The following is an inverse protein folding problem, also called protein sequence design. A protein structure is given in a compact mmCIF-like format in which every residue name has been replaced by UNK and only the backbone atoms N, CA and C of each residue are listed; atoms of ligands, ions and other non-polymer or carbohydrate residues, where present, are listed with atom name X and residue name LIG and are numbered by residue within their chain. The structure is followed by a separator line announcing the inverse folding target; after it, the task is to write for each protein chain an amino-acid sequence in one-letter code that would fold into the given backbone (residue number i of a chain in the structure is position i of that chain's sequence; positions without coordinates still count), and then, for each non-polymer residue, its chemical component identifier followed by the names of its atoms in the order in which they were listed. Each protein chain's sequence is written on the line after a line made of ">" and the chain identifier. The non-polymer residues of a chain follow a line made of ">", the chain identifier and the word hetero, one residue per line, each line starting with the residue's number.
data_IF_151054909206
#
_entry.id   IF_151054909206
#
_cell.length_a   1.000
_cell.length_b   1.000
_cell.length_c   1.000
_cell.angle_alpha   90.00
_cell.angle_beta   90.00
_cell.angle_gamma   90.00
#
_symmetry.space_group_name_H-M   'P 1'
#
loop_
_entity.id
_entity.type
_entity.pdbx_description
1 polymer ?
#
# COMPACT_ATOMS: atom_id res chain seq x y z
N UNK A 1 13.13 -10.70 11.64
CA UNK A 1 13.80 -9.39 10.51
C UNK A 1 14.01 -8.33 11.07
N UNK A 2 14.70 -7.56 10.57
CA UNK A 2 15.67 -6.63 11.03
C UNK A 2 14.53 -5.52 10.64
N UNK A 3 14.23 -4.81 11.41
CA UNK A 3 12.73 -3.96 10.87
C UNK A 3 13.23 -2.68 10.02
N UNK A 4 13.49 -3.08 8.56
CA UNK A 4 14.23 -2.12 7.55
C UNK A 4 13.72 -0.83 7.53
N UNK A 5 12.75 -0.49 8.10
CA UNK A 5 12.28 1.04 7.92
C UNK A 5 12.66 1.91 9.49
N UNK A 6 13.17 1.15 10.46
CA UNK A 6 13.61 2.04 11.47
C UNK A 6 14.52 3.14 10.67
N UNK A 7 15.76 3.68 10.26
CA UNK A 7 16.40 4.75 9.80
C UNK A 7 15.24 5.69 9.02
N UNK A 8 14.11 5.03 8.29
CA UNK A 8 13.32 5.94 7.58
C UNK A 8 12.39 6.94 8.71
N UNK A 9 11.89 6.32 9.43
CA UNK A 9 10.94 6.53 10.41
C UNK A 9 10.86 8.28 10.66
N UNK A 10 12.29 8.69 11.16
CA UNK A 10 12.34 10.23 11.49
C UNK A 10 11.83 11.10 10.22
N UNK A 11 12.09 11.14 9.08
CA UNK A 11 11.94 11.72 8.08
C UNK A 11 10.74 10.90 7.07
N UNK A 12 10.24 10.07 7.15
CA UNK A 12 9.31 9.34 6.45
C UNK A 12 7.88 10.23 6.11
N UNK A 13 7.61 11.25 7.07
CA UNK A 13 6.68 12.27 6.85
C UNK A 13 6.84 12.78 5.82
N UNK A 14 7.59 13.67 5.54
CA UNK A 14 8.66 14.45 5.02
C UNK A 14 9.14 13.83 3.52
N UNK A 15 9.37 13.06 3.24
CA UNK A 15 10.15 12.08 2.27
C UNK A 15 8.69 11.93 1.23
N UNK A 16 7.89 10.74 2.16
CA UNK A 16 6.30 9.94 1.22
C UNK A 16 5.70 11.34 2.14
N UNK A 17 4.97 11.12 3.09
CA UNK A 17 3.39 11.66 3.69
C UNK A 17 2.79 13.07 3.54
N UNK A 18 3.68 13.80 3.42
CA UNK A 18 3.56 15.01 3.22
C UNK A 18 3.91 15.72 1.81
N UNK A 19 4.76 14.82 0.94
CA UNK A 19 4.53 15.24 -0.56
C UNK A 19 3.72 15.19 -1.24
N UNK A 20 3.40 16.37 -2.24
CA UNK A 20 2.56 16.39 -3.20
C UNK A 20 1.70 15.38 -4.20
N UNK A 21 3.24 14.44 -4.18
CA UNK A 21 2.51 13.08 -5.16
C UNK A 21 1.74 11.91 -4.10
N UNK A 22 2.55 11.64 -2.84
CA UNK A 22 1.95 10.96 -1.74
C UNK A 22 0.46 11.19 -1.47
N UNK A 23 0.47 12.42 -1.30
CA UNK A 23 -1.40 13.25 -0.91
C UNK A 23 -1.99 13.04 -2.02
N UNK A 24 -1.67 12.81 -3.21
CA UNK A 24 -2.65 12.77 -4.47
C UNK A 24 -2.81 11.50 -4.55
N UNK A 25 -1.85 10.53 -4.63
CA UNK A 25 -1.73 9.28 -4.58
C UNK A 25 -2.76 8.78 -3.22
N UNK A 26 -2.74 9.11 -1.98
CA UNK A 26 -3.63 8.92 -0.98
C UNK A 26 -4.72 9.33 -1.14
N UNK A 27 -4.93 10.31 -2.03
CA UNK A 27 -6.48 10.92 -2.05
C UNK A 27 -7.49 9.66 -2.62
N UNK A 28 -6.82 9.32 -3.64
CA UNK A 28 -6.94 8.59 -4.66
C UNK A 28 -7.31 7.00 -3.70
N UNK A 29 -7.09 6.52 -2.93
CA UNK A 29 -6.98 5.29 -2.21
C UNK A 29 -8.40 5.61 -1.45
N UNK A 30 -8.04 6.76 -0.42
CA UNK A 30 -9.36 6.98 -0.03
C UNK A 30 -10.36 7.29 -0.60
N UNK A 31 -10.44 7.78 -1.97
CA UNK A 31 -12.06 8.10 -2.68
C UNK A 31 -12.57 6.86 -3.08
N UNK A 32 -11.40 5.74 -3.25
CA UNK A 32 -12.07 4.23 -3.86
C UNK A 32 -12.74 3.60 -2.53
N UNK A 33 -11.47 3.66 -1.17
CA UNK A 33 -12.33 2.92 -0.01
C UNK A 33 -13.30 3.24 0.35
N UNK A 34 -13.32 4.54 0.58
CA UNK A 34 -14.35 5.13 1.17
C UNK A 34 -16.18 4.74 0.56
N UNK A 35 -16.03 4.26 -0.62
CA UNK A 35 -16.58 3.36 -1.48
C UNK A 35 -17.56 2.02 -0.48
N UNK A 36 -16.22 1.94 0.17
CA UNK A 36 -16.71 -0.07 0.75
C UNK A 36 -16.23 0.27 2.19
N UNK A 37 -16.69 1.35 3.03
CA UNK A 37 -16.75 1.11 4.26
C UNK A 37 -18.12 1.24 5.04
N UNK A 38 -19.15 1.25 4.35
CA UNK A 38 -20.19 1.42 5.01
C UNK A 38 -20.94 0.96 6.07
N UNK A 39 -20.82 -0.68 6.49
CA UNK A 39 -20.71 -1.49 6.85
C UNK A 39 -19.40 -1.84 7.92
N UNK A 40 -18.29 -0.97 8.19
CA UNK A 40 -17.32 -1.23 8.73
C UNK A 40 -17.14 -0.66 10.04
N UNK A 41 -16.62 -0.94 10.95
CA UNK A 41 -16.74 -0.49 12.21
C UNK A 41 -15.43 -1.15 12.95
N UNK A 42 -14.82 -2.17 12.91
CA UNK A 42 -13.30 -2.73 13.51
C UNK A 42 -12.37 -2.62 12.24
N UNK A 43 -11.31 -1.91 12.10
CA UNK A 43 -10.18 -1.95 10.97
C UNK A 43 -9.00 -2.13 12.05
N UNK A 44 -8.47 -3.56 10.90
CA UNK A 44 -6.47 -3.51 10.96
C UNK A 44 -6.10 -3.06 9.96
N UNK A 45 -4.87 -1.90 10.65
CA UNK A 45 -3.81 -1.42 9.57
C UNK A 45 -2.48 -2.35 9.98
N UNK A 46 -2.48 -3.24 8.85
CA UNK A 46 -0.92 -3.55 8.55
C UNK A 46 0.33 -3.00 8.09
N UNK A 47 0.94 -2.73 8.50
CA UNK A 47 2.42 -2.05 7.56
C UNK A 47 2.02 -0.53 7.90
N UNK A 48 1.62 0.21 8.90
CA UNK A 48 0.90 1.40 9.29
C UNK A 48 1.85 2.45 9.12
N UNK A 49 3.51 2.02 9.10
CA UNK A 49 4.48 3.17 8.93
C UNK A 49 4.02 4.16 10.34
N UNK A 50 3.94 5.95 9.97
CA UNK A 50 3.68 6.42 10.69
C UNK A 50 2.55 6.93 11.39
N UNK A 51 1.54 5.52 10.86
CA UNK A 51 0.18 6.00 11.51
C UNK A 51 -0.89 6.72 10.59
N UNK A 52 -0.52 7.31 9.30
CA UNK A 52 -1.44 8.54 8.91
C UNK A 52 -2.80 8.15 8.36
N UNK A 53 -2.80 6.72 7.88
CA UNK A 53 -4.14 6.09 7.38
C UNK A 53 -5.26 5.60 8.70
N UNK A 54 -4.14 5.47 9.70
CA UNK A 54 -5.11 4.93 11.21
C UNK A 54 -5.37 6.30 11.48
N UNK A 55 -4.92 7.19 11.44
CA UNK A 55 -5.37 8.96 11.90
C UNK A 55 -6.42 9.13 11.02
N UNK A 56 -6.27 8.84 9.70
CA UNK A 56 -7.34 9.10 8.97
C UNK A 56 -8.43 8.19 9.13
N UNK A 57 -8.32 6.86 9.70
CA UNK A 57 -9.77 6.45 9.91
C UNK A 57 -10.57 6.73 10.73
N UNK A 58 -9.69 7.07 11.89
CA UNK A 58 -10.29 7.50 13.35
C UNK A 58 -10.64 8.54 13.40
N UNK A 59 -10.75 9.52 12.29
CA UNK A 59 -11.30 10.68 12.52
C UNK A 59 -12.48 10.52 11.91
N UNK A 60 -13.24 9.33 11.57
CA UNK A 60 -14.25 9.18 10.67
C UNK A 60 -14.89 8.02 11.87
N UNK A 61 -14.02 7.95 12.47
CA UNK A 61 -15.23 7.15 14.25
C UNK A 61 -14.93 5.83 13.91
N UNK A 62 -13.91 5.10 13.28
CA UNK A 62 -13.58 3.91 13.12
C UNK A 62 -12.83 3.41 14.24
N UNK A 63 -13.53 2.21 14.76
CA UNK A 63 -12.39 1.54 15.56
C UNK A 63 -11.28 1.10 14.79
N UNK A 64 -9.93 1.20 15.17
CA UNK A 64 -8.39 1.18 14.58
C UNK A 64 -7.72 0.39 15.16
N UNK A 65 -7.33 -0.75 14.92
CA UNK A 65 -5.73 -1.39 15.26
C UNK A 65 -5.00 -1.18 14.58
N UNK A 66 -3.95 -0.53 14.68
CA UNK A 66 -2.81 -0.32 13.95
C UNK A 66 -1.41 -0.73 14.03
N UNK A 67 -0.97 -1.62 12.80
CA UNK A 67 0.29 -2.78 13.37
C UNK A 67 1.54 -2.30 12.03
N UNK A 68 2.94 -2.45 12.56
CA UNK A 68 4.09 -2.23 11.80
C UNK A 68 5.55 -3.29 12.45
N UNK A 69 6.01 -3.65 11.45
CA UNK A 69 7.18 -4.55 12.40
C UNK A 69 8.15 -3.35 12.78
N UNK A 70 8.28 -1.93 12.04
CA UNK A 70 9.16 -1.20 12.70
C UNK A 70 8.73 -0.59 14.30
N UNK A 71 9.41 -0.75 14.96
CA UNK A 71 9.53 -0.23 16.73
C UNK A 71 9.18 1.06 16.47
N UNK A 72 10.16 1.77 15.71
CA UNK A 72 10.42 3.34 15.69
C UNK A 72 9.80 4.20 14.66
N UNK A 73 8.70 3.43 13.43
CA UNK A 73 7.29 3.89 12.88
C UNK A 73 6.60 3.50 14.14
N UNK A 74 6.26 3.05 14.76
CA UNK A 74 5.39 2.67 16.04
C UNK A 74 5.79 3.91 16.90
N UNK A 75 6.70 4.18 17.41
CA UNK A 75 7.12 5.26 17.89
C UNK A 75 6.67 6.47 17.54
N UNK A 76 6.72 7.23 16.39
CA UNK A 76 6.44 8.17 15.75
C UNK A 76 4.45 8.09 15.46
N UNK A 77 4.14 6.98 15.67
CA UNK A 77 2.47 6.74 14.93
C UNK A 77 1.85 7.25 16.82
N UNK A 78 2.93 7.32 17.42
CA UNK A 78 1.94 7.34 19.08
C UNK A 78 2.19 8.44 19.22
N UNK A 79 3.23 9.56 19.06
CA UNK A 79 3.28 10.42 19.21
C UNK A 79 2.55 11.45 18.24
N UNK A 80 1.67 11.07 17.11
CA UNK A 80 0.83 11.76 16.19
C UNK A 80 -0.43 11.74 16.72
N UNK A 81 -0.77 10.85 17.29
CA UNK A 81 -2.61 10.28 18.09
C UNK A 81 -2.36 9.24 18.82
N UNK A 82 -3.20 9.32 20.28
CA UNK A 82 -3.67 7.78 20.89
C UNK A 82 -4.65 7.38 20.40
N UNK A 83 -3.95 6.31 19.38
CA UNK A 83 -4.96 5.03 18.55
C UNK A 83 -3.74 3.91 19.20
N UNK A 84 -4.45 2.65 19.19
CA UNK A 84 -4.26 1.00 19.61
C UNK A 84 -3.25 1.07 18.02
N UNK A 85 -2.44 1.48 18.51
CA UNK A 85 -0.10 1.13 17.74
C UNK A 85 0.01 -0.26 18.26
N UNK A 86 0.41 -0.79 17.62
CA UNK A 86 1.41 -2.18 18.00
C UNK A 86 2.48 -2.17 17.07
N UNK A 87 3.48 -3.33 17.80
CA UNK A 87 4.61 -3.75 16.60
C UNK A 87 4.51 -5.24 16.48
N UNK A 88 3.81 -5.76 15.09
CA UNK A 88 3.46 -6.77 15.07
C UNK A 88 4.45 -7.46 13.27
N UNK A 89 4.45 -8.61 12.98
CA UNK A 89 5.24 -8.82 11.79
C UNK A 89 3.61 -9.45 11.36
N UNK A 90 3.57 -8.96 10.01
CA UNK A 90 2.54 -9.52 9.38
C UNK A 90 3.07 -10.67 8.88
N UNK A 91 3.48 -11.32 8.98
CA UNK A 91 3.47 -12.80 8.70
C UNK A 91 2.77 -13.83 9.94
N UNK A 92 2.95 -13.02 10.98
CA UNK A 92 2.28 -13.69 12.83
C UNK A 92 0.72 -12.72 12.80
N UNK A 93 0.52 -12.15 11.99
CA UNK A 93 -0.96 -10.95 12.04
C UNK A 93 -1.77 -11.67 12.53
N UNK A 94 -2.37 -12.97 11.73
CA UNK A 94 -3.30 -13.93 12.15
C UNK A 94 -3.23 -14.31 13.59
N UNK A 95 -1.94 -15.14 13.89
CA UNK A 95 -1.80 -15.69 15.28
C UNK A 95 -2.21 -14.52 16.19
N UNK A 96 -1.59 -13.09 16.05
CA UNK A 96 -1.35 -11.91 16.99
C UNK A 96 -3.09 -11.71 17.29
N UNK A 97 -4.14 -12.36 16.24
CA UNK A 97 -4.99 -11.18 16.50
C UNK A 97 -6.07 -12.26 16.32
N UNK A 98 -5.56 -13.71 16.79
CA UNK A 98 -6.44 -14.88 16.57
C UNK A 98 -7.94 -14.79 17.27
N UNK A 99 -8.31 -13.95 18.41
CA UNK A 99 -9.14 -14.29 18.90
C UNK A 99 -9.93 -12.37 18.80
N UNK A 100 -9.88 -12.12 18.04
CA UNK A 100 -10.63 -10.57 17.24
C UNK A 100 -10.67 -10.92 16.47
N UNK A 101 -11.73 -10.40 15.72
CA UNK A 101 -12.58 -10.28 14.09
C UNK A 101 -12.79 -8.28 14.11
N UNK A 102 -12.42 -8.36 12.59
CA UNK A 102 -11.95 -7.19 11.41
C UNK A 102 -13.00 -7.32 10.39
N UNK A 103 -13.57 -5.83 10.07
CA UNK A 103 -14.70 -5.85 9.38
C UNK A 103 -13.77 -5.69 7.85
N UNK A 104 -12.50 -5.13 8.06
CA UNK A 104 -11.55 -4.49 7.35
C UNK A 104 -10.24 -4.63 7.66
N UNK A 105 -9.54 -5.33 6.47
CA UNK A 105 -8.08 -5.21 7.11
C UNK A 105 -7.45 -4.36 6.14
N UNK A 106 -6.50 -3.22 6.36
CA UNK A 106 -5.96 -2.54 5.39
C UNK A 106 -4.38 -2.72 5.13
N UNK A 107 -3.90 -2.28 3.91
CA UNK A 107 -2.47 -2.27 3.96
C UNK A 107 -2.37 -1.24 2.63
N UNK A 108 -1.28 -0.38 3.08
CA UNK A 108 -1.36 0.88 1.58
C UNK A 108 0.02 0.68 1.24
N UNK A 109 0.91 1.25 0.33
CA UNK A 109 2.07 1.70 -0.13
C UNK A 109 2.80 0.79 0.09
N UNK A 110 2.90 -0.61 -0.42
CA UNK A 110 3.82 -1.81 -0.39
C UNK A 110 4.26 -2.52 0.74
N UNK A 111 3.64 -2.41 1.68
CA UNK A 111 4.12 -2.80 2.36
C UNK A 111 3.95 -4.89 2.52
N UNK A 112 2.65 -4.83 1.70
CA UNK A 112 2.81 -6.27 1.39
C UNK A 112 3.95 -6.85 -0.04
N UNK A 113 4.74 -5.24 -0.39
CA UNK A 113 5.58 -6.08 -1.29
C UNK A 113 7.22 -6.01 -0.97
N UNK A 114 6.94 -6.28 0.49
CA UNK A 114 8.03 -6.88 1.18
C UNK A 114 7.92 -8.30 1.25
N UNK A 115 7.25 -8.65 1.27
CA UNK A 115 6.19 -10.33 1.44
C UNK A 115 6.96 -10.78 -0.16
N UNK A 116 7.51 -12.00 -0.07
CA UNK A 116 7.49 -13.11 -0.97
C UNK A 116 6.40 -13.92 -0.97
N UNK A 117 6.33 -14.38 -2.32
CA UNK A 117 5.11 -15.18 -3.03
C UNK A 117 4.81 -16.16 -1.86
N UNK A 118 5.70 -16.94 -1.05
CA UNK A 118 5.57 -17.68 -0.33
C UNK A 118 4.74 -17.23 1.05
N UNK A 119 5.43 -16.33 1.28
CA UNK A 119 4.96 -15.45 2.82
C UNK A 119 3.57 -14.93 2.05
N UNK A 120 2.82 -14.60 0.90
CA UNK A 120 1.99 -14.32 0.27
C UNK A 120 0.38 -15.03 0.51
N UNK A 121 1.45 -16.40 -0.06
CA UNK A 121 -0.12 -17.26 -0.12
C UNK A 121 -0.53 -18.03 1.55
N UNK A 122 0.74 -17.73 2.68
CA UNK A 122 0.81 -17.77 3.49
C UNK A 122 -0.39 -16.54 4.22
N UNK A 123 0.13 -15.58 4.07
CA UNK A 123 -0.99 -14.65 4.26
C UNK A 123 -2.56 -14.90 3.93
N UNK A 124 -2.61 -15.11 2.83
CA UNK A 124 -4.25 -15.31 1.99
C UNK A 124 -4.49 -16.48 2.65
N UNK A 125 -3.94 -17.34 3.08
CA UNK A 125 -4.42 -18.88 3.72
C UNK A 125 -4.60 -18.87 4.98
N UNK A 126 -4.04 -17.58 5.86
CA UNK A 126 -4.57 -17.60 7.36
C UNK A 126 -5.18 -16.26 7.48
N UNK A 127 -5.13 -15.01 7.05
CA UNK A 127 -5.92 -13.62 7.24
C UNK A 127 -7.27 -13.84 7.28
N UNK A 128 -8.09 -14.79 6.54
CA UNK A 128 -9.47 -14.93 6.97
C UNK A 128 -9.84 -15.44 8.06
N UNK A 129 -8.80 -15.78 9.00
CA UNK A 129 -9.13 -16.43 10.21
C UNK A 129 -9.56 -15.03 11.49
N UNK A 130 -8.83 -14.08 11.05
CA UNK A 130 -9.58 -12.38 11.74
C UNK A 130 -10.08 -11.74 11.17
N UNK A 131 -10.97 -12.20 10.00
CA UNK A 131 -11.91 -11.31 9.16
C UNK A 131 -13.15 -11.80 10.09
N UNK A 132 -14.12 -10.57 9.92
CA UNK A 132 -15.33 -11.25 10.52
C UNK A 132 -16.19 -12.03 8.90
N UNK A 133 -17.49 -12.36 9.10
CA UNK A 133 -17.83 -12.41 7.90
C UNK A 133 -18.29 -11.49 7.02
N UNK A 134 -18.49 -11.80 5.97
CA UNK A 134 -17.87 -10.55 4.76
C UNK A 134 -16.69 -9.64 4.81
N UNK A 135 -15.96 -10.20 6.02
CA UNK A 135 -15.39 -8.83 5.70
C UNK A 135 -13.75 -8.45 4.43
N UNK A 136 -13.36 -7.58 4.46
CA UNK A 136 -12.57 -7.18 3.41
C UNK A 136 -11.33 -6.69 3.68
N UNK A 137 -10.38 -6.90 2.40
CA UNK A 137 -9.08 -6.70 3.07
C UNK A 137 -8.75 -5.63 1.88
N UNK A 138 -8.75 -4.63 1.85
CA UNK A 138 -7.75 -3.50 0.80
C UNK A 138 -6.85 -3.56 0.68
N UNK A 139 -5.82 -3.82 -0.57
CA UNK A 139 -4.72 -3.53 -0.12
C UNK A 139 -3.94 -3.04 -1.79
N UNK A 140 -3.27 -1.92 -1.15
CA UNK A 140 -2.59 -1.01 -2.06
C UNK A 140 -0.89 -1.76 -2.46
N UNK A 141 -0.88 -2.14 -3.77
CA UNK A 141 0.35 -3.26 -3.93
C UNK A 141 0.99 -2.50 -5.50
N UNK A 142 2.59 -2.38 -5.18
CA UNK A 142 3.27 -2.17 -6.41
C UNK A 142 2.94 -3.04 -7.68
N UNK A 143 3.16 -2.40 -9.03
CA UNK A 143 3.07 -3.41 -9.86
C UNK A 143 4.22 -4.13 -10.53
N UNK A 144 4.40 -4.71 -11.69
CA UNK A 144 5.31 -5.06 -12.39
C UNK A 144 6.05 -4.51 -13.89
N UNK A 145 4.39 -3.67 -14.16
CA UNK A 145 4.82 -3.18 -15.28
C UNK A 145 4.45 -1.32 -15.39
N UNK A 146 4.77 -0.91 -14.47
CA UNK A 146 4.51 0.45 -14.20
C UNK A 146 5.33 0.78 -15.48
N UNK A 147 4.54 2.25 -15.80
CA UNK A 147 4.68 2.45 -17.21
C UNK A 147 5.82 4.15 -16.79
N UNK A 148 5.70 4.43 -15.64
CA UNK A 148 6.38 5.75 -15.35
C UNK A 148 8.16 5.08 -15.21
N UNK A 149 7.88 4.28 -14.06
CA UNK A 149 9.64 3.88 -14.13
C UNK A 149 10.32 3.51 -15.52
N UNK A 150 9.69 2.61 -16.58
CA UNK A 150 9.91 2.69 -18.03
C UNK A 150 10.41 3.68 -18.42
N UNK A 151 9.30 4.76 -18.28
CA UNK A 151 9.62 6.18 -19.41
C UNK A 151 10.77 6.63 -18.36
N UNK A 152 11.20 6.88 -17.21
CA UNK A 152 12.22 7.02 -16.60
C UNK A 152 13.64 6.79 -16.91
N UNK A 153 13.78 5.09 -16.70
CA UNK A 153 14.93 4.50 -17.00
C UNK A 153 15.11 4.91 -18.91
N UNK A 154 14.37 4.87 -19.42
CA UNK A 154 14.03 4.82 -21.13
C UNK A 154 15.09 6.34 -21.54
N UNK A 155 14.60 7.33 -20.38
CA UNK A 155 14.88 8.78 -20.51
C UNK A 155 16.22 8.97 -19.83
N UNK A 156 16.50 8.36 -19.03
CA UNK A 156 18.21 7.60 -18.73
C UNK A 156 19.13 6.81 -19.07
N UNK A 157 18.74 6.76 -20.33
CA UNK A 157 19.29 6.00 -21.71
C UNK A 157 19.86 4.67 -20.68
N UNK A 158 19.11 3.80 -19.68
CA UNK A 158 19.19 2.90 -18.45
C UNK A 158 18.61 1.62 -19.09
N UNK A 159 18.81 1.18 -20.15
CA UNK A 159 18.26 0.24 -20.52
C UNK A 159 18.11 -1.16 -19.70
N UNK A 160 19.13 -1.50 -19.02
CA UNK A 160 19.19 -2.80 -18.53
C UNK A 160 17.85 -2.56 -17.27
N UNK A 161 17.22 -1.48 -16.65
CA UNK A 161 16.61 -1.51 -15.91
C UNK A 161 15.25 -0.89 -15.69
N UNK A 162 14.68 -0.94 -17.28
CA UNK A 162 13.46 -0.77 -17.91
C UNK A 162 12.55 -1.98 -17.27
N UNK A 163 13.05 -2.90 -17.34
CA UNK A 163 12.35 -4.15 -17.09
C UNK A 163 12.59 -4.90 -15.32
N UNK A 164 13.48 -3.79 -14.48
CA UNK A 164 13.84 -4.39 -12.86
C UNK A 164 12.68 -4.94 -12.56
N UNK A 165 11.44 -4.47 -12.45
CA UNK A 165 10.38 -4.74 -11.47
C UNK A 165 10.01 -6.33 -11.86
N UNK A 166 10.24 -7.17 -13.21
CA UNK A 166 9.79 -8.80 -13.60
C UNK A 166 10.87 -9.36 -12.93
N UNK A 167 12.13 -8.96 -12.50
CA UNK A 167 12.47 -10.13 -11.51
C UNK A 167 12.04 -10.31 -10.38
N UNK A 168 12.04 -11.65 -10.06
CA UNK A 168 11.53 -12.19 -8.26
C UNK A 168 11.65 -11.52 -7.41
N UNK A 169 12.88 -10.26 -7.49
CA UNK A 169 13.36 -9.58 -6.20
C UNK A 169 13.85 -8.21 -6.43
N UNK A 170 13.53 -7.10 -5.99
CA UNK A 170 14.34 -5.55 -6.04
C UNK A 170 15.29 -5.42 -5.00
N UNK A 171 16.19 -5.04 -5.02
CA UNK A 171 16.95 -4.48 -3.78
C UNK A 171 16.56 -2.97 -3.87
N UNK A 172 15.42 -2.59 -3.50
CA UNK A 172 14.97 -1.01 -3.49
C UNK A 172 15.81 -0.34 -2.28
N UNK A 173 16.59 0.83 -2.61
CA UNK A 173 17.09 1.57 -1.74
C UNK A 173 16.38 2.49 -1.23
N UNK A 174 16.18 2.54 -0.16
CA UNK A 174 15.14 3.49 0.74
C UNK A 174 16.10 4.17 2.17
N UNK A 175 16.07 5.92 2.28
CA UNK A 175 16.53 5.97 3.29
C UNK A 175 18.05 5.68 3.55
N UNK A 176 18.89 4.86 3.03
CA UNK A 176 20.18 4.36 3.23
C UNK A 176 20.12 3.07 3.78
N UNK A 177 18.91 2.12 3.56
CA UNK A 177 18.78 0.61 3.80
C UNK A 177 18.54 -0.14 2.73
N UNK A 178 18.98 -1.07 2.01
CA UNK A 178 18.47 -2.00 1.30
C UNK A 178 17.33 -2.75 1.65
N UNK A 179 15.80 -2.45 0.58
CA UNK A 179 14.99 -3.29 1.26
C UNK A 179 14.63 -4.31 0.03
N UNK A 180 14.62 -5.65 0.16
CA UNK A 180 14.22 -6.54 -0.32
C UNK A 180 12.55 -6.46 -0.58
N UNK A 181 11.96 -6.23 -2.47
CA UNK A 181 10.91 -5.75 -3.05
C UNK A 181 10.55 -7.00 -3.68
N UNK A 182 9.63 -7.37 -4.26
CA UNK A 182 8.36 -8.08 -4.81
C UNK A 182 7.44 -6.96 -5.23
N UNK A 183 7.44 -7.39 -6.73
CA UNK A 183 6.11 -6.51 -7.13
C UNK A 183 5.49 -7.76 -7.62
N UNK A 184 4.16 -7.44 -7.52
CA UNK A 184 2.65 -7.92 -7.61
C UNK A 184 1.53 -7.36 -8.93
N UNK A 185 1.48 -7.81 -10.56
CA UNK A 185 0.38 -8.07 -10.98
C UNK A 185 -0.85 -8.13 -10.20
N UNK A 186 -2.00 -7.20 -10.83
CA UNK A 186 -3.50 -7.67 -10.14
C UNK A 186 -3.95 -9.05 -10.01
N UNK A 187 -3.63 -9.58 -11.34
CA UNK A 187 -3.91 -11.47 -11.71
C UNK A 187 -2.71 -12.08 -10.66
N UNK A 188 -1.80 -11.95 -10.34
CA UNK A 188 -0.79 -12.54 -9.68
C UNK A 188 -1.78 -12.53 -7.48
N UNK A 189 -2.46 -11.69 -7.48
CA UNK A 189 -2.80 -11.32 -5.97
C UNK A 189 -4.19 -12.21 -6.46
N UNK A 190 -5.04 -11.77 -7.20
CA UNK A 190 -6.24 -12.74 -7.33
C UNK A 190 -6.25 -14.17 -7.53
N UNK A 191 -4.73 -14.60 -8.03
CA UNK A 191 -4.42 -15.66 -8.39
C UNK A 191 -4.52 -16.71 -6.65
N UNK A 192 -3.85 -16.01 -5.95
CA UNK A 192 -3.05 -16.26 -4.31
C UNK A 192 -4.57 -16.21 -2.83
N UNK A 193 -5.11 -15.14 -3.88
CA UNK A 193 -6.06 -15.19 -2.67
C UNK A 193 -7.87 -16.40 -3.13
N UNK A 194 -7.87 -16.33 -4.30
CA UNK A 194 -8.91 -16.71 -4.57
C UNK A 194 -9.59 -17.89 -3.87
N UNK A 195 -8.99 -18.86 -3.21
CA UNK A 195 -9.11 -19.88 -2.64
C UNK A 195 -10.10 -19.36 -1.01
N UNK A 196 -9.95 -18.58 -0.82
CA UNK A 196 -10.57 -17.69 0.85
C UNK A 196 -11.63 -16.41 0.55
N UNK A 197 -11.00 -15.47 -0.87
CA UNK A 197 -12.01 -14.28 -1.16
C UNK A 197 -12.17 -14.29 -2.86
N UNK A 198 -13.12 -13.24 -2.73
CA UNK A 198 -13.81 -12.83 -4.07
C UNK A 198 -13.05 -11.40 -4.05
N UNK A 199 -13.21 -11.23 -5.95
CA UNK A 199 -12.61 -9.67 -5.94
C UNK A 199 -13.55 -9.15 -6.12
N UNK A 200 -13.89 -7.22 -5.54
CA UNK A 200 -14.92 -6.61 -5.50
C UNK A 200 -14.73 -6.17 -6.16
N UNK A 201 -13.05 -5.01 -6.48
CA UNK A 201 -12.72 -4.27 -6.94
C UNK A 201 -11.33 -4.14 -7.33
N UNK A 202 -10.63 -3.63 -8.37
CA UNK A 202 -9.21 -3.22 -8.76
C UNK A 202 -9.22 -1.77 -9.49
N UNK A 203 -8.64 -1.25 -8.95
CA UNK A 203 -8.79 0.06 -9.18
C UNK A 203 -6.90 0.72 -9.48
N UNK A 204 -6.20 1.62 -10.41
CA UNK A 204 -5.48 2.01 -10.99
C UNK A 204 -5.21 3.16 -9.64
N UNK A 205 -3.88 3.25 -9.31
CA UNK A 205 -3.36 4.38 -8.69
C UNK A 205 -1.91 4.63 -9.12
N UNK A 206 -1.84 5.85 -9.58
CA UNK A 206 -0.86 6.66 -9.96
C UNK A 206 -0.28 6.10 -11.27
N UNK A 207 -1.50 6.20 -12.35
CA UNK A 207 -0.97 5.97 -13.84
C UNK A 207 -0.79 6.76 -14.44
N UNK A 208 -1.34 8.56 -14.47
CA UNK A 208 -0.64 9.89 -14.56
C UNK A 208 -0.10 10.26 -13.53
N UNK A 209 -0.45 9.98 -11.92
CA UNK A 209 0.07 10.75 -11.28
C UNK A 209 1.35 9.65 -10.85
N UNK A 210 2.79 10.66 -11.32
CA UNK A 210 4.69 9.71 -10.80
C UNK A 210 4.63 9.30 -9.56
N UNK A 211 5.34 8.40 -10.07
CA UNK A 211 6.10 7.73 -8.27
C UNK A 211 6.57 8.89 -7.24
N UNK A 212 6.64 8.37 -6.01
CA UNK A 212 7.07 9.48 -5.37
C UNK A 212 8.31 9.84 -4.82
N UNK A 213 9.08 8.83 -5.67
CA UNK A 213 10.63 8.84 -5.84
C UNK A 213 10.88 10.49 -6.75
N UNK A 214 9.73 10.61 -7.73
CA UNK A 214 10.19 11.85 -9.04
C UNK A 214 9.40 13.19 -7.93
N UNK A 215 8.81 13.14 -6.49
CA UNK A 215 8.62 14.59 -5.90
C UNK A 215 9.82 15.31 -6.39
N UNK A 216 10.65 15.57 -5.85
CA UNK A 216 12.18 16.20 -5.96
C UNK A 216 11.89 16.75 -7.19
N UNK A 217 11.16 16.22 -8.73
CA UNK A 217 11.65 16.88 -9.82
C UNK A 217 10.13 17.26 -9.77
N UNK A 218 8.94 16.80 -9.44
CA UNK A 218 7.64 17.62 -9.75
C UNK A 218 7.42 18.75 -8.86
N UNK A 219 7.83 18.93 -7.21
CA UNK A 219 7.12 19.77 -6.42
C UNK A 219 7.11 20.95 -6.48
N UNK A 220 8.25 21.78 -7.59
CA UNK A 220 7.54 22.80 -7.73
C UNK A 220 6.85 23.33 -9.21
N UNK A 221 6.41 22.03 -10.04
CA UNK A 221 5.43 22.12 -11.06
C UNK A 221 3.64 21.58 -10.60
N UNK A 222 3.40 22.50 -9.53
CA UNK A 222 2.49 22.44 -9.43
C UNK A 222 1.14 22.38 -10.14
N UNK A 223 1.29 23.13 -11.26
CA UNK A 223 0.01 23.59 -12.57
C UNK A 223 -0.04 22.28 -13.51
N UNK A 224 1.56 21.51 -13.54
CA UNK A 224 1.54 20.08 -14.35
C UNK A 224 0.99 19.12 -13.58
N UNK A 225 1.31 18.85 -12.23
CA UNK A 225 1.14 18.07 -11.21
C UNK A 225 -0.43 18.08 -11.10
N UNK A 226 -1.35 19.07 -11.02
CA UNK A 226 -2.66 19.71 -11.28
C UNK A 226 -3.26 18.76 -12.77
N UNK A 227 -2.70 19.29 -13.83
CA UNK A 227 -2.93 18.73 -15.39
C UNK A 227 -3.02 17.33 -15.17
N UNK A 228 -1.96 16.31 -14.16
CA UNK A 228 -1.87 15.00 -13.98
C UNK A 228 -2.86 14.05 -13.35
N UNK A 229 -3.18 15.00 -12.05
CA UNK A 229 -4.57 14.39 -11.42
C UNK A 229 -5.72 14.50 -12.67
N UNK A 230 -5.85 15.45 -12.84
CA UNK A 230 -7.13 16.02 -14.01
C UNK A 230 -7.21 14.27 -15.01
N UNK A 231 -6.14 13.96 -15.24
CA UNK A 231 -6.28 13.29 -16.42
C UNK A 231 -6.55 11.87 -15.59
N UNK A 232 -5.60 11.33 -13.95
CA UNK A 232 -5.89 10.38 -13.26
C UNK A 232 -7.28 10.36 -13.22
N UNK A 233 -7.85 11.09 -12.80
CA UNK A 233 -9.37 11.23 -12.64
C UNK A 233 -10.50 10.64 -13.58
N UNK A 234 -9.87 10.37 -14.94
CA UNK A 234 -10.55 10.01 -15.98
C UNK A 234 -9.84 8.52 -16.44
N UNK A 235 -9.07 7.99 -15.97
CA UNK A 235 -8.94 6.58 -16.09
C UNK A 235 -9.15 5.84 -14.55
N UNK A 236 -9.36 6.65 -13.46
CA UNK A 236 -9.34 6.13 -12.10
C UNK A 236 -9.97 4.43 -11.92
N UNK A 237 -11.44 4.48 -12.64
CA UNK A 237 -12.44 3.32 -12.97
C UNK A 237 -11.48 2.40 -14.12
N UNK A 238 -10.64 2.16 -14.26
CA UNK A 238 -10.08 1.73 -15.46
C UNK A 238 -9.51 0.41 -15.42
N UNK A 239 -9.76 -0.83 -15.03
CA UNK A 239 -9.07 -2.01 -14.21
C UNK A 239 -8.23 -1.78 -14.99
N UNK A 240 -8.09 -2.48 -16.19
CA UNK A 240 -6.86 -2.79 -17.13
C UNK A 240 -5.56 -2.17 -17.30
N UNK A 241 -5.50 -0.61 -16.97
CA UNK A 241 -4.94 0.04 -16.63
C UNK A 241 -4.09 -0.24 -14.79
N UNK A 242 -4.70 -0.36 -14.22
CA UNK A 242 -3.66 -1.48 -12.95
C UNK A 242 -2.96 -1.84 -12.69
N UNK A 243 -2.41 -2.81 -13.98
CA UNK A 243 -1.40 -3.62 -14.42
C UNK A 243 0.26 -2.57 -14.69
N UNK A 244 -0.32 -1.33 -14.96
CA UNK A 244 0.89 -0.26 -15.96
C UNK A 244 0.70 1.18 -14.91
N UNK A 245 -0.18 0.88 -13.70
CA UNK A 245 0.06 2.43 -13.04
C UNK A 245 1.14 1.80 -12.02
N UNK A 246 1.82 2.85 -10.90
CA UNK A 246 2.57 2.56 -9.58
C UNK A 246 2.03 1.68 -8.97
N UNK A 247 1.04 2.03 -8.25
CA UNK A 247 0.09 0.93 -7.26
C UNK A 247 -1.54 0.43 -8.19
N UNK A 248 -1.93 -0.21 -7.67
CA UNK A 248 -3.23 -0.31 -7.70
C UNK A 248 -3.71 -0.76 -6.43
N UNK A 249 -5.28 -0.64 -6.00
CA UNK A 249 -5.72 -0.54 -4.88
C UNK A 249 -6.44 -1.99 -5.33
N UNK A 250 -6.33 -2.80 -4.92
CA UNK A 250 -7.45 -4.34 -4.69
C UNK A 250 -8.29 -4.74 -3.50
N UNK A 251 -9.61 -4.41 -3.86
CA UNK A 251 -10.72 -4.81 -2.62
C UNK A 251 -10.99 -6.16 -3.09
N UNK A 252 -10.44 -7.14 -2.08
CA UNK A 252 -11.36 -8.96 -1.73
C UNK A 252 -12.35 -8.50 -0.85
N UNK A 253 -13.22 -9.72 -0.78
CA UNK A 253 -14.35 -10.03 0.27
C UNK A 253 -13.55 -11.57 0.59
N UNK A 254 -14.36 -11.74 1.94
CA UNK A 254 -14.52 -13.25 2.62
C UNK A 254 -15.28 -13.79 2.08
N UNK A 255 -14.99 -14.92 1.36
CA UNK A 255 -16.25 -16.09 0.92
C UNK A 255 -17.10 -16.49 2.37
#
# INVERSE_FOLDING_TARGET
>A
MDASFDKAAANYDDTFTHTAVGKMQRALVYAELSKHLTSVKNILEINCGTGEDAIWFAKQNFNVTATDISAKMIEVARRKASLNFQTADINLIAKVFENEKFDLLFSNFGGLNCLSKSELENFFATVDSILAEKGKLALVIMTKNTLWERFYFLAKAQFKNISRRKKESVLAHVDGENITTYYYNPKDIVNLANANFETVSIKPIGFFIPPSYLDGFFKNKKGFLRFLNRMEQGVKNTTSLSKYADHYLIILQKR
#
